data_IF_794929709751
#
_entry.id   IF_794929709751
#
_cell.length_a   1.000
_cell.length_b   1.000
_cell.length_c   1.000
_cell.angle_alpha   90.00
_cell.angle_beta   90.00
_cell.angle_gamma   90.00
#
_symmetry.space_group_name_H-M   'P 1'
#
loop_
_entity.id
_entity.type
_entity.pdbx_description
1 polymer ?
#
# COMPACT_ATOMS: atom_id res chain seq x y z
N UNK A 1 -1.97 56.37 8.29
CA UNK A 1 -1.98 55.98 9.33
C UNK A 1 -3.26 55.03 9.61
N UNK A 2 -3.21 53.54 8.97
CA UNK A 2 -2.44 52.29 9.92
C UNK A 2 -3.94 51.73 10.05
N UNK A 3 -4.61 51.07 8.80
CA UNK A 3 -5.45 49.71 8.91
C UNK A 3 -5.11 49.11 9.93
N UNK A 4 -5.54 48.57 10.82
CA UNK A 4 -5.18 47.37 11.59
C UNK A 4 -6.34 46.23 11.70
N UNK A 5 -6.32 44.98 11.24
CA UNK A 5 -6.80 43.89 9.99
C UNK A 5 -7.91 43.51 11.90
N UNK A 6 -9.03 43.19 11.33
CA UNK A 6 -9.76 42.71 11.82
C UNK A 6 -9.71 40.70 12.03
N UNK A 7 -8.98 40.80 12.96
CA UNK A 7 -9.13 39.73 13.75
C UNK A 7 -10.20 39.20 15.31
N UNK A 8 -11.09 38.43 14.32
CA UNK A 8 -11.62 38.05 15.57
C UNK A 8 -11.01 37.33 16.66
N UNK A 9 -10.79 37.03 17.75
CA UNK A 9 -10.48 36.46 19.04
C UNK A 9 -11.21 35.02 18.65
N UNK A 10 -9.70 33.80 18.22
CA UNK A 10 -10.24 32.49 18.39
C UNK A 10 -10.13 32.44 19.92
N UNK A 11 -11.06 31.49 20.30
CA UNK A 11 -10.97 30.80 21.74
C UNK A 11 -10.23 29.35 21.60
N UNK A 12 -9.90 28.83 22.02
CA UNK A 12 -9.41 27.46 22.18
C UNK A 12 -10.14 26.45 22.20
N UNK A 13 -11.34 26.45 22.67
CA UNK A 13 -12.61 25.93 22.15
C UNK A 13 -13.29 25.24 20.70
N UNK A 14 -13.03 26.19 19.49
CA UNK A 14 -13.23 25.96 18.43
C UNK A 14 -11.92 25.44 17.97
N UNK A 15 -10.49 24.97 18.32
CA UNK A 15 -9.64 24.32 17.64
C UNK A 15 -10.22 22.88 17.96
N UNK A 16 -10.93 22.73 18.65
CA UNK A 16 -10.62 21.18 19.59
C UNK A 16 -11.86 20.49 19.22
N UNK A 17 -12.98 21.18 18.03
CA UNK A 17 -13.70 20.33 17.47
C UNK A 17 -13.81 20.46 16.14
N UNK A 18 -12.45 20.61 15.22
CA UNK A 18 -11.72 20.28 13.87
C UNK A 18 -10.94 19.29 13.50
N UNK A 19 -10.00 19.07 14.90
CA UNK A 19 -8.98 18.05 14.52
C UNK A 19 -9.22 16.48 15.89
N UNK A 20 -10.53 16.58 16.33
CA UNK A 20 -10.64 15.87 17.27
C UNK A 20 -11.18 14.00 16.34
N UNK A 21 -11.48 14.21 15.23
CA UNK A 21 -11.72 12.87 14.53
C UNK A 21 -10.88 12.18 13.94
N UNK A 22 -10.08 12.20 13.84
CA UNK A 22 -8.62 11.25 13.35
C UNK A 22 -7.78 10.73 14.29
N UNK A 23 -7.20 11.50 15.55
CA UNK A 23 -6.03 10.92 17.10
C UNK A 23 -6.95 10.11 17.93
N UNK A 24 -8.80 10.30 18.23
CA UNK A 24 -8.90 9.79 19.27
C UNK A 24 -9.53 8.04 18.35
N UNK A 25 -9.42 8.02 17.40
CA UNK A 25 -9.45 6.41 16.73
C UNK A 25 -8.62 5.41 16.95
N UNK A 26 -7.50 5.82 18.05
CA UNK A 26 -6.32 5.24 18.08
C UNK A 26 -5.77 4.94 19.63
N UNK A 27 -6.84 5.40 20.44
CA UNK A 27 -5.93 4.61 21.90
C UNK A 27 -7.57 4.83 23.25
N UNK A 28 -7.69 3.60 22.71
CA UNK A 28 -8.24 2.49 24.32
C UNK A 28 -7.92 1.52 23.86
N UNK A 29 -6.68 0.65 24.56
CA UNK A 29 -6.23 -0.76 24.50
C UNK A 29 -7.56 -1.44 25.59
N UNK A 30 -7.95 -2.32 24.86
CA UNK A 30 -9.39 -3.45 25.26
C UNK A 30 -10.43 -2.71 24.87
N UNK A 31 -10.80 -3.88 24.32
CA UNK A 31 -12.22 -3.53 23.61
C UNK A 31 -12.71 -2.83 22.62
N UNK A 32 -12.72 -2.19 21.64
CA UNK A 32 -13.44 -1.98 20.37
C UNK A 32 -13.52 -2.78 19.13
N UNK A 33 -15.00 -3.10 18.45
CA UNK A 33 -15.53 -3.54 17.61
C UNK A 33 -15.11 -3.03 16.25
N UNK A 34 -13.79 -3.60 15.94
CA UNK A 34 -12.71 -3.92 15.01
C UNK A 34 -14.26 -4.18 13.86
N UNK A 35 -15.07 -5.91 14.01
CA UNK A 35 -16.07 -5.96 13.01
C UNK A 35 -17.24 -5.32 12.82
N UNK A 36 -17.43 -4.23 13.33
CA UNK A 36 -18.74 -3.20 12.99
C UNK A 36 -18.26 -1.67 12.50
N UNK A 37 -16.92 -1.55 12.16
CA UNK A 37 -16.71 -0.24 11.17
C UNK A 37 -16.84 -0.76 9.67
N UNK A 38 -16.17 -2.26 9.57
CA UNK A 38 -15.93 -2.50 8.20
C UNK A 38 -17.41 -3.24 7.86
N UNK A 39 -18.40 -3.21 8.26
CA UNK A 39 -19.74 -3.61 7.77
C UNK A 39 -20.40 -2.67 7.07
N UNK A 40 -20.63 -1.55 7.13
CA UNK A 40 -21.33 -0.95 6.73
C UNK A 40 -20.81 0.45 4.86
N UNK A 41 -19.51 -0.19 4.91
CA UNK A 41 -19.43 0.51 3.97
C UNK A 41 -19.53 -0.08 2.06
N UNK A 42 -20.18 0.04 1.64
CA UNK A 42 -20.19 -0.97 0.23
C UNK A 42 -18.60 -1.18 -0.21
N UNK A 43 -18.35 -2.80 -0.54
CA UNK A 43 -16.90 -2.78 -0.88
C UNK A 43 -16.56 -2.26 -2.24
N UNK A 44 -15.70 -1.28 -2.55
CA UNK A 44 -15.02 -1.15 -3.49
C UNK A 44 -14.96 -2.30 -4.31
N UNK A 45 -15.23 -1.95 -5.56
CA UNK A 45 -14.97 -2.89 -6.69
C UNK A 45 -14.23 -2.16 -8.14
N UNK A 46 -13.41 -3.28 -8.14
CA UNK A 46 -12.21 -2.46 -9.58
C UNK A 46 -12.34 -3.64 -10.51
N UNK A 47 -12.24 -2.77 -11.22
CA UNK A 47 -12.35 -3.41 -13.11
C UNK A 47 -10.49 -2.97 -13.84
N UNK A 48 -10.49 -3.61 -14.85
CA UNK A 48 -9.49 -3.56 -15.54
C UNK A 48 -9.52 -2.36 -16.56
N UNK A 49 -8.69 -1.07 -16.52
CA UNK A 49 -8.65 0.18 -17.10
C UNK A 49 -7.89 0.16 -18.35
N UNK A 50 -8.12 0.65 -19.06
CA UNK A 50 -6.95 1.09 -20.30
C UNK A 50 -5.81 2.45 -19.73
N UNK A 51 -4.91 2.26 -20.48
CA UNK A 51 -4.19 3.56 -20.01
C UNK A 51 -4.59 4.99 -19.92
N UNK A 52 -4.93 5.18 -21.23
CA UNK A 52 -6.13 7.19 -21.36
C UNK A 52 -6.58 7.43 -20.07
N UNK A 53 -7.88 6.11 -20.26
CA UNK A 53 -8.60 5.86 -19.15
C UNK A 53 -8.66 6.49 -17.24
N UNK A 54 -7.36 5.45 -16.80
CA UNK A 54 -6.45 5.14 -15.88
C UNK A 54 -5.69 7.24 -15.55
N UNK A 55 -5.43 7.44 -16.58
CA UNK A 55 -5.12 8.66 -16.40
C UNK A 55 -5.05 9.82 -16.32
N UNK A 56 -6.61 10.03 -16.93
CA UNK A 56 -8.01 11.05 -17.01
C UNK A 56 -8.40 10.63 -15.59
N UNK A 57 -8.47 10.08 -15.08
CA UNK A 57 -8.96 9.60 -13.71
C UNK A 57 -7.58 10.08 -12.59
N UNK A 58 -6.55 9.48 -12.55
CA UNK A 58 -5.34 9.84 -11.31
C UNK A 58 -5.07 11.19 -11.82
N UNK A 59 -5.21 11.64 -13.07
CA UNK A 59 -4.71 13.54 -13.01
C UNK A 59 -5.73 14.25 -12.27
N UNK A 60 -6.83 13.73 -11.51
CA UNK A 60 -7.69 14.68 -10.98
C UNK A 60 -7.77 14.79 -9.13
N UNK A 61 -5.88 13.93 -8.92
CA UNK A 61 -5.21 13.91 -7.68
C UNK A 61 -4.38 15.89 -7.77
N UNK A 62 -5.53 16.36 -6.33
CA UNK A 62 -4.85 17.54 -6.13
C UNK A 62 -3.32 18.02 -6.59
N UNK A 63 -3.32 19.19 -6.69
CA UNK A 63 -1.16 19.28 -7.06
C UNK A 63 -0.90 19.13 -5.96
N UNK A 64 -0.94 19.37 -5.08
CA UNK A 64 -0.05 19.33 -3.49
C UNK A 64 0.32 17.73 -3.25
N UNK A 65 -0.68 16.48 -3.98
CA UNK A 65 -0.59 15.48 -3.79
C UNK A 65 0.53 14.22 -4.99
N UNK A 66 0.11 15.50 -6.24
CA UNK A 66 0.83 14.92 -7.62
C UNK A 66 2.40 14.39 -7.33
N UNK A 67 3.69 15.08 -6.47
CA UNK A 67 4.61 14.79 -5.86
C UNK A 67 4.77 13.15 -5.94
N UNK A 68 3.86 12.52 -4.94
CA UNK A 68 4.04 11.55 -4.43
C UNK A 68 3.02 10.04 -5.79
N UNK A 69 2.78 10.53 -6.90
CA UNK A 69 2.63 9.36 -8.07
C UNK A 69 3.62 9.53 -9.17
N UNK A 70 4.18 9.14 -9.38
CA UNK A 70 4.86 9.24 -10.66
C UNK A 70 3.48 9.18 -12.14
N UNK A 71 4.03 10.52 -13.17
CA UNK A 71 3.00 10.75 -13.95
C UNK A 71 3.11 9.90 -15.21
N UNK A 72 3.60 8.61 -14.85
CA UNK A 72 3.38 7.59 -16.46
C UNK A 72 2.43 7.89 -17.23
N UNK A 73 3.28 8.02 -18.56
CA UNK A 73 2.15 8.09 -19.77
C UNK A 73 1.72 6.73 -20.42
N UNK A 74 0.81 6.96 -21.01
CA UNK A 74 0.10 5.89 -21.63
C UNK A 74 1.23 4.44 -22.50
N UNK A 75 1.92 5.10 -22.88
CA UNK A 75 3.06 4.31 -24.08
C UNK A 75 4.02 3.21 -22.35
N UNK A 76 4.11 4.35 -21.23
CA UNK A 76 5.04 4.00 -20.49
C UNK A 76 4.51 2.48 -19.80
N UNK A 77 3.28 2.66 -19.74
CA UNK A 77 1.83 1.97 -18.82
C UNK A 77 1.73 0.55 -20.13
N UNK A 78 2.05 0.53 -21.23
CA UNK A 78 2.29 -0.60 -22.10
C UNK A 78 3.29 -1.19 -22.50
N UNK A 79 4.41 -0.46 -22.27
CA UNK A 79 5.79 -0.88 -22.47
C UNK A 79 6.20 -2.04 -20.75
N UNK A 80 5.67 -1.29 -20.28
CA UNK A 80 5.76 -2.19 -18.73
C UNK A 80 4.73 -3.44 -18.21
N UNK A 81 3.95 -3.59 -19.56
CA UNK A 81 2.86 -4.27 -19.54
C UNK A 81 2.50 -4.60 -18.13
N UNK A 82 2.02 -3.21 -17.52
CA UNK A 82 1.15 -2.60 -16.78
C UNK A 82 -0.33 -2.97 -16.49
N UNK A 83 -0.64 -3.72 -15.49
CA UNK A 83 -2.22 -4.28 -15.47
C UNK A 83 -2.61 -2.97 -14.58
N UNK A 84 -3.41 -2.14 -15.40
CA UNK A 84 -4.19 -1.10 -14.12
C UNK A 84 -5.53 -1.45 -13.89
N UNK A 85 -6.07 -0.64 -12.67
CA UNK A 85 -7.31 -0.91 -12.38
C UNK A 85 -7.48 0.01 -11.44
N UNK A 86 -9.44 0.55 -11.85
CA UNK A 86 -9.87 1.49 -11.45
C UNK A 86 -10.83 0.84 -10.35
N UNK A 87 -11.53 1.78 -9.46
CA UNK A 87 -12.50 1.86 -9.49
C UNK A 87 -13.54 2.01 -10.23
N UNK A 88 -15.15 1.51 -9.85
CA UNK A 88 -15.90 1.30 -10.64
C UNK A 88 -16.22 2.97 -10.40
N UNK A 89 -16.06 3.56 -9.51
CA UNK A 89 -16.49 5.29 -8.88
C UNK A 89 -15.59 5.80 -9.71
N UNK A 90 -14.31 5.72 -10.48
CA UNK A 90 -13.23 6.16 -10.68
C UNK A 90 -11.93 7.39 -9.79
N UNK A 91 -12.53 7.00 -8.78
CA UNK A 91 -12.24 7.76 -7.36
C UNK A 91 -11.02 7.21 -7.02
N UNK A 92 -10.81 5.48 -7.40
CA UNK A 92 -9.29 5.31 -6.80
C UNK A 92 -8.57 4.50 -8.02
N UNK A 93 -7.21 4.30 -7.84
CA UNK A 93 -7.22 3.09 -9.13
C UNK A 93 -5.17 2.92 -8.17
N UNK A 94 -5.07 1.59 -9.34
CA UNK A 94 -3.34 1.33 -9.21
C UNK A 94 -3.19 0.78 -10.08
N UNK A 95 -1.44 0.50 -10.48
CA UNK A 95 -1.05 -0.73 -11.57
C UNK A 95 -0.29 -1.92 -11.22
N UNK A 96 -0.41 -2.78 -11.50
CA UNK A 96 0.58 -4.00 -11.07
C UNK A 96 1.18 -3.81 -12.44
N UNK A 97 2.94 -3.88 -12.04
CA UNK A 97 3.94 -4.26 -13.26
C UNK A 97 4.06 -6.20 -13.37
N UNK A 98 3.90 -6.17 -14.30
CA UNK A 98 4.72 -7.54 -14.57
C UNK A 98 5.37 -8.71 -13.73
N UNK A 99 6.13 -7.78 -12.96
CA UNK A 99 7.12 -8.16 -11.55
C UNK A 99 6.34 -7.95 -10.39
N UNK A 100 5.01 -7.32 -10.48
CA UNK A 100 4.02 -7.26 -9.11
C UNK A 100 5.01 -5.92 -8.42
N UNK A 101 5.07 -5.32 -8.55
CA UNK A 101 5.23 -4.22 -8.40
C UNK A 101 4.31 -3.22 -8.59
N UNK A 102 3.08 -3.00 -6.94
CA UNK A 102 2.18 -1.98 -6.89
C UNK A 102 2.84 -0.49 -7.37
N UNK A 103 2.52 0.22 -8.70
CA UNK A 103 2.74 1.32 -8.93
C UNK A 103 1.21 2.19 -9.33
N UNK A 104 1.65 3.50 -9.39
CA UNK A 104 0.57 4.41 -9.59
C UNK A 104 -0.75 4.01 -8.87
N UNK A 105 -0.65 4.19 -7.75
CA UNK A 105 -1.61 3.93 -6.41
C UNK A 105 -2.00 5.19 -6.58
N UNK A 106 -3.57 5.54 -6.48
CA UNK A 106 -3.99 6.84 -5.95
C UNK A 106 -5.48 6.69 -5.10
N UNK A 107 -5.86 7.60 -4.46
CA UNK A 107 -7.20 7.52 -3.68
C UNK A 107 -7.97 9.02 -4.03
N UNK A 108 -8.75 9.54 -4.63
CA UNK A 108 -8.75 10.53 -4.63
C UNK A 108 -9.50 11.41 -3.38
N UNK A 109 -9.65 12.55 -2.65
CA UNK A 109 -9.89 13.55 -1.49
C UNK A 109 -11.28 13.10 -1.12
N UNK A 110 -11.47 12.72 -0.01
CA UNK A 110 -13.09 11.96 0.29
C UNK A 110 -13.31 10.65 -0.11
N UNK A 111 -12.59 10.00 -0.69
CA UNK A 111 -13.15 8.60 -1.57
C UNK A 111 -12.58 7.54 -0.76
N UNK A 112 -11.77 8.00 0.50
CA UNK A 112 -11.03 7.35 1.37
C UNK A 112 -11.09 5.79 1.08
N UNK A 113 -10.73 5.13 -0.10
CA UNK A 113 -10.94 4.16 -1.00
C UNK A 113 -9.51 3.44 -1.18
N UNK A 114 -8.53 4.13 -0.62
CA UNK A 114 -6.55 3.80 -0.12
C UNK A 114 -6.66 2.42 0.48
N UNK A 115 -7.09 1.70 1.07
CA UNK A 115 -7.06 0.44 2.20
C UNK A 115 -7.61 -0.43 1.08
N UNK A 116 -9.26 -0.65 0.31
CA UNK A 116 -9.62 -1.04 -0.57
C UNK A 116 -8.35 -1.30 -1.80
N UNK A 117 -8.08 -0.31 -2.14
CA UNK A 117 -7.37 -0.25 -3.57
C UNK A 117 -5.80 -1.28 -3.21
N UNK A 118 -5.30 -1.51 -2.19
CA UNK A 118 -4.07 -2.51 -1.66
C UNK A 118 -4.72 -3.67 -1.38
N UNK A 119 -5.41 -3.78 -0.82
CA UNK A 119 -6.69 -5.34 -0.26
C UNK A 119 -6.55 -5.67 -2.01
N UNK A 120 -6.91 -5.10 -2.96
CA UNK A 120 -7.38 -5.76 -3.81
C UNK A 120 -5.92 -5.75 -4.80
N UNK A 121 -5.46 -4.77 -4.97
CA UNK A 121 -3.59 -5.22 -5.59
C UNK A 121 -3.24 -6.44 -5.05
N UNK A 122 -2.96 -6.46 -3.69
CA UNK A 122 -2.39 -8.00 -3.07
C UNK A 122 -3.47 -9.49 -4.05
N UNK A 123 -4.97 -9.32 -3.90
CA UNK A 123 -5.35 -10.21 -4.29
C UNK A 123 -5.29 -10.72 -5.55
N UNK A 124 -4.62 -9.34 -6.34
CA UNK A 124 -4.35 -9.32 -8.10
C UNK A 124 -3.17 -9.85 -8.29
N UNK A 125 -2.00 -9.69 -7.36
CA UNK A 125 -1.04 -10.07 -7.11
C UNK A 125 0.31 -9.60 -6.74
N UNK A 126 0.11 -7.87 -6.64
CA UNK A 126 0.94 -6.95 -6.18
C UNK A 126 1.70 -7.75 -4.69
N UNK A 127 3.54 -7.41 -4.91
CA UNK A 127 4.04 -8.48 -4.12
C UNK A 127 5.43 -7.12 -3.61
N UNK A 128 5.53 -6.25 -4.45
CA UNK A 128 6.20 -5.26 -3.70
C UNK A 128 6.17 -3.74 -4.26
N UNK A 129 6.70 -2.86 -3.55
CA UNK A 129 6.32 -1.62 -3.45
C UNK A 129 7.47 -0.80 -3.41
N UNK A 130 7.42 0.19 -3.60
CA UNK A 130 8.26 1.76 -3.33
C UNK A 130 7.29 2.82 -2.49
N UNK A 131 7.62 3.75 -1.51
CA UNK A 131 7.05 4.80 -0.79
C UNK A 131 7.90 5.94 -0.54
N UNK A 132 7.36 7.24 -0.47
CA UNK A 132 7.96 8.43 0.15
C UNK A 132 7.56 8.61 1.37
N UNK A 133 8.09 8.10 2.39
CA UNK A 133 7.52 7.90 3.39
C UNK A 133 8.14 8.61 4.76
N UNK A 134 7.28 9.88 4.20
CA UNK A 134 7.27 10.74 5.31
C UNK A 134 6.66 10.63 6.76
N UNK A 135 7.21 10.66 7.70
CA UNK A 135 7.00 10.17 9.28
C UNK A 135 5.92 8.92 9.59
N UNK A 136 6.90 7.69 8.80
CA UNK A 136 6.60 6.31 8.73
C UNK A 136 4.95 5.80 8.45
N UNK A 137 4.20 7.07 7.77
CA UNK A 137 2.90 6.81 7.49
C UNK A 137 2.50 5.81 6.81
N UNK A 138 3.29 5.59 5.56
CA UNK A 138 2.88 4.77 4.90
C UNK A 138 3.06 3.28 5.02
N UNK A 139 4.85 2.89 4.91
CA UNK A 139 5.21 1.92 6.04
C UNK A 139 4.02 1.61 6.82
N UNK A 140 3.39 1.74 7.97
CA UNK A 140 2.80 1.29 8.35
C UNK A 140 1.12 0.76 8.07
N UNK A 141 0.84 1.79 6.97
CA UNK A 141 -0.46 1.51 6.45
C UNK A 141 -0.11 0.61 5.53
N UNK A 142 0.95 0.11 4.75
CA UNK A 142 1.31 -1.01 3.73
C UNK A 142 1.41 -2.11 4.68
N UNK A 143 1.77 -2.15 5.85
CA UNK A 143 2.43 -2.91 6.66
C UNK A 143 1.28 -4.00 7.17
N UNK A 144 0.14 -3.24 6.87
CA UNK A 144 -1.48 -3.91 7.47
C UNK A 144 -1.70 -4.69 6.23
N UNK A 145 -1.31 -4.79 5.25
CA UNK A 145 -1.55 -5.31 4.22
C UNK A 145 -0.95 -6.49 3.94
N UNK A 146 0.22 -6.80 4.91
CA UNK A 146 1.33 -7.90 4.45
C UNK A 146 2.67 -7.33 3.95
N UNK A 147 2.86 -6.10 3.73
CA UNK A 147 4.00 -5.54 3.30
C UNK A 147 5.43 -5.60 4.19
N UNK A 148 6.75 -5.49 4.35
CA UNK A 148 7.43 -5.68 5.28
C UNK A 148 8.67 -5.04 4.17
N UNK A 149 9.36 -3.71 5.23
CA UNK A 149 10.15 -3.18 4.47
C UNK A 149 11.47 -3.71 4.51
N UNK A 150 12.08 -4.04 3.40
CA UNK A 150 13.63 -4.83 3.13
C UNK A 150 14.42 -4.14 2.18
N UNK A 151 14.06 -2.54 2.21
CA UNK A 151 15.33 -1.92 1.93
C UNK A 151 15.18 -0.73 1.97
N UNK A 152 15.95 0.40 1.90
CA UNK A 152 15.81 2.33 2.13
C UNK A 152 16.72 2.86 1.52
N UNK A 153 16.38 3.95 0.60
CA UNK A 153 17.28 5.24 0.02
C UNK A 153 17.15 6.25 0.67
N UNK A 154 18.33 7.19 1.27
CA UNK A 154 18.06 8.43 1.57
C UNK A 154 17.55 9.24 0.57
N UNK A 155 16.60 10.06 0.47
CA UNK A 155 16.25 11.72 -0.24
C UNK A 155 17.51 12.46 -0.78
N UNK A 156 17.40 12.25 -2.16
CA UNK A 156 18.83 12.99 -3.09
C UNK A 156 17.67 13.78 -3.89
N UNK A 157 18.03 15.00 -3.38
CA UNK A 157 17.23 16.44 -4.40
C UNK A 157 17.71 16.45 -5.70
N UNK A 158 18.50 15.34 -6.33
CA UNK A 158 18.35 15.67 -8.10
C UNK A 158 17.20 14.73 -8.34
N UNK A 159 16.62 13.77 -7.63
CA UNK A 159 15.55 12.60 -7.77
C UNK A 159 14.07 12.90 -7.12
N UNK A 160 13.97 14.44 -6.66
CA UNK A 160 13.04 15.27 -6.07
C UNK A 160 12.20 15.15 -7.01
N UNK A 161 10.68 14.70 -7.28
CA UNK A 161 9.28 15.35 -8.05
C UNK A 161 9.26 16.59 -8.18
N UNK A 162 9.21 16.92 -9.45
CA UNK A 162 8.86 18.54 -9.93
C UNK A 162 7.47 18.97 -8.78
N UNK A 163 7.89 20.27 -8.17
CA UNK A 163 6.98 20.95 -7.26
C UNK A 163 6.93 20.25 -6.19
N UNK A 164 7.94 19.58 -5.99
CA UNK A 164 8.31 18.94 -4.33
C UNK A 164 8.27 20.38 -3.21
N UNK A 165 7.19 20.30 -2.28
CA UNK A 165 7.52 21.48 -1.24
C UNK A 165 8.32 20.82 0.13
N UNK A 166 9.96 21.16 -0.07
CA UNK A 166 10.66 20.50 1.18
C UNK A 166 10.39 21.38 2.53
N UNK A 167 9.28 22.81 2.26
CA UNK A 167 8.82 23.14 3.51
C UNK A 167 8.02 22.40 4.04
N UNK A 168 7.26 21.72 3.88
CA UNK A 168 6.04 21.14 3.94
C UNK A 168 6.68 19.37 4.33
N UNK A 169 6.72 18.88 3.54
CA UNK A 169 7.08 17.57 3.51
C UNK A 169 9.07 16.70 3.46
N UNK A 170 9.30 17.97 3.69
CA UNK A 170 10.96 17.82 3.93
C UNK A 170 12.01 16.94 3.07
N UNK A 171 12.53 15.86 3.44
CA UNK A 171 13.35 15.38 2.83
C UNK A 171 13.62 13.16 3.35
N UNK A 172 12.24 13.16 3.04
CA UNK A 172 12.14 11.95 3.34
C UNK A 172 12.72 10.53 2.74
N UNK A 173 12.84 9.46 3.49
CA UNK A 173 13.55 7.99 2.79
C UNK A 173 12.20 7.91 1.69
N UNK A 174 13.26 6.79 0.80
CA UNK A 174 12.02 6.34 -0.20
C UNK A 174 12.26 4.81 0.48
N UNK A 175 11.24 4.01 1.01
CA UNK A 175 11.27 3.21 1.11
C UNK A 175 10.59 1.91 0.34
N UNK A 176 11.29 0.64 0.11
CA UNK A 176 11.35 -0.26 -0.39
C UNK A 176 10.37 -1.25 0.67
N UNK A 177 9.37 -1.68 -0.04
CA UNK A 177 8.69 -2.94 0.66
C UNK A 177 8.03 -4.10 0.04
N UNK A 178 8.09 -5.11 0.74
CA UNK A 178 7.09 -6.67 0.12
C UNK A 178 6.75 -7.59 0.65
N UNK A 179 6.02 -8.24 0.21
CA UNK A 179 5.39 -9.23 1.05
C UNK A 179 6.10 -10.72 0.87
N UNK A 180 6.37 -10.84 2.51
CA UNK A 180 7.32 -12.03 2.29
C UNK A 180 6.25 -13.36 1.79
N UNK A 181 7.30 -14.03 0.38
CA UNK A 181 6.24 -14.95 0.19
C UNK A 181 5.89 -16.08 1.96
N UNK A 182 5.16 -16.61 2.06
CA UNK A 182 4.48 -17.32 2.84
C UNK A 182 4.76 -18.48 2.23
N UNK A 183 5.98 -19.32 2.62
CA UNK A 183 6.32 -20.48 2.86
C UNK A 183 5.46 -21.49 2.38
N UNK A 184 5.27 -21.56 1.41
CA UNK A 184 3.31 -22.36 1.55
C UNK A 184 3.10 -23.38 2.57
N UNK A 185 1.65 -23.20 3.41
CA UNK A 185 1.89 -24.35 4.24
C UNK A 185 1.60 -25.91 3.84
N UNK A 186 1.16 -26.05 2.73
CA UNK A 186 1.12 -27.02 1.76
C UNK A 186 2.28 -27.58 1.09
N UNK A 187 3.99 -26.81 0.80
CA UNK A 187 4.61 -27.43 0.67
C UNK A 187 5.47 -28.04 1.67
N UNK A 188 5.22 -28.05 2.75
CA UNK A 188 5.93 -27.96 4.60
C UNK A 188 5.35 -29.33 4.80
N UNK A 189 4.27 -29.38 4.26
CA UNK A 189 3.07 -30.44 4.45
C UNK A 189 3.71 -32.11 3.95
N UNK A 190 3.88 -31.42 2.98
CA UNK A 190 4.58 -32.77 1.41
C UNK A 190 5.78 -32.85 2.22
N UNK A 191 7.01 -31.94 2.41
CA UNK A 191 8.20 -32.22 2.67
C UNK A 191 8.16 -33.15 4.13
N UNK A 192 7.38 -33.21 4.84
CA UNK A 192 7.45 -33.95 6.21
C UNK A 192 6.69 -35.04 5.66
N UNK A 193 6.06 -35.40 4.77
CA UNK A 193 5.23 -36.59 4.36
C UNK A 193 6.26 -37.12 3.70
N UNK A 194 6.83 -36.39 2.36
CA UNK A 194 8.55 -37.15 1.89
C UNK A 194 9.45 -37.22 2.86
N UNK A 195 9.94 -36.74 3.71
CA UNK A 195 10.63 -37.19 5.15
C UNK A 195 10.35 -38.88 5.40
N UNK A 196 9.03 -38.72 5.91
CA UNK A 196 8.47 -40.00 6.74
C UNK A 196 8.46 -41.56 5.81
N UNK A 197 8.13 -40.79 4.32
CA UNK A 197 8.36 -41.56 3.82
C UNK A 197 9.85 -42.37 3.10
N UNK A 198 10.52 -41.05 2.68
CA UNK A 198 12.16 -41.64 2.73
C UNK A 198 12.39 -42.26 4.00
N UNK A 199 12.54 -41.80 5.24
CA UNK A 199 13.21 -42.44 6.47
C UNK A 199 12.22 -44.55 6.43
N UNK A 200 11.04 -44.29 6.01
CA UNK A 200 10.56 -45.44 5.79
C UNK A 200 11.27 -46.30 4.69
N UNK A 201 11.53 -45.87 3.86
CA UNK A 201 12.14 -46.94 2.36
C UNK A 201 13.83 -47.30 2.65
N UNK A 202 14.40 -46.07 3.27
CA UNK A 202 15.69 -46.54 4.18
C UNK A 202 15.12 -47.46 4.83
N UNK A 203 14.73 -47.73 6.08
CA UNK A 203 14.64 -48.35 7.20
C UNK A 203 14.32 -49.93 6.67
N UNK A 204 13.81 -50.09 5.37
CA UNK A 204 13.37 -51.02 4.87
C UNK A 204 14.66 -51.68 4.41
N UNK A 205 15.48 -50.45 3.14
CA UNK A 205 16.29 -51.06 2.89
C UNK A 205 17.65 -52.06 3.85
N UNK A 206 17.79 -51.11 4.42
CA UNK A 206 18.54 -51.57 5.50
C UNK A 206 18.79 -52.78 5.84
N UNK A 207 16.96 -52.49 6.49
CA UNK A 207 16.64 -54.47 7.00
C UNK A 207 17.00 -55.51 6.02
N UNK A 208 16.78 -55.49 4.91
CA UNK A 208 17.25 -56.40 3.98
C UNK A 208 19.16 -56.64 3.51
N UNK A 209 19.53 -55.54 3.74
CA UNK A 209 21.22 -55.70 3.75
C UNK A 209 22.11 -56.14 4.84
N UNK A 210 21.09 -55.84 6.01
CA UNK A 210 21.35 -56.69 7.08
C UNK A 210 21.86 -58.12 7.74
N UNK A 211 20.94 -59.44 6.36
CA UNK A 211 20.73 -60.61 6.85
C UNK A 211 21.78 -61.15 5.92
N UNK A 212 23.02 -60.54 5.65
CA UNK A 212 24.03 -61.38 4.40
C UNK A 212 25.19 -61.87 5.47
#
# INVERSE_FOLDING_TARGET
>A
MTDSPRWEEWTEEKIRTTELDYEDSIRTPGQTNVAAYETEKPKTVYRRAEPEEFIQQRDRIPDRLRPFVTPYNALEYRDMKTRLYLSESGRSGYGITKDGDLISLFSLPKAKEGPAAVADAVQNGAKKLDCIDSERFLTQFYGRFGFTEYDRLKWDDQYAPEGWDYKRWGRPDIVFMRIKERSTWREQKNWEGWKKNTWKAWAKFSAMHAST
#
